data_IF_654115003207
#
_entry.id   IF_654115003207
#
_cell.length_a   1.000
_cell.length_b   1.000
_cell.length_c   1.000
_cell.angle_alpha   90.00
_cell.angle_beta   90.00
_cell.angle_gamma   90.00
#
_symmetry.space_group_name_H-M   'P 1'
#
loop_
_entity.id
_entity.type
_entity.pdbx_description
1 polymer ?
#
# COMPACT_ATOMS: atom_id res chain seq x y z
N UNK A 1 15.60 -5.24 -0.82
CA UNK A 1 14.83 -5.63 -1.81
C UNK A 1 13.55 -4.42 -2.17
N UNK A 2 12.78 -4.67 -1.33
CA UNK A 2 11.31 -3.71 -1.20
C UNK A 2 11.37 -2.35 -0.73
N UNK A 3 12.43 -2.22 0.04
CA UNK A 3 12.43 -0.27 0.78
C UNK A 3 12.65 0.45 -0.52
N UNK A 4 13.79 -0.27 -2.00
CA UNK A 4 13.96 0.69 -2.87
C UNK A 4 12.90 1.12 -3.84
N UNK A 5 11.86 0.33 -3.69
CA UNK A 5 10.26 0.41 -4.39
C UNK A 5 9.97 1.25 -3.75
N UNK A 6 9.58 1.38 -2.16
CA UNK A 6 8.73 2.52 -1.37
C UNK A 6 9.94 3.62 -1.69
N UNK A 7 11.20 3.64 -2.30
CA UNK A 7 11.75 5.08 -2.63
C UNK A 7 11.59 5.45 -3.74
N UNK A 8 11.35 4.38 -4.59
CA UNK A 8 10.96 4.74 -6.08
C UNK A 8 9.56 5.28 -6.67
N UNK A 9 8.54 4.13 -5.31
CA UNK A 9 7.17 4.41 -5.79
C UNK A 9 7.04 6.16 -4.27
N UNK A 10 7.56 6.80 -3.70
CA UNK A 10 7.23 7.86 -3.12
C UNK A 10 8.05 9.44 -4.08
N UNK A 11 9.03 9.05 -4.96
CA UNK A 11 9.14 9.80 -6.44
C UNK A 11 8.13 9.71 -7.07
N UNK A 12 7.65 8.87 -7.91
CA UNK A 12 5.97 8.90 -8.47
C UNK A 12 4.90 9.77 -7.59
N UNK A 13 4.68 9.17 -6.45
CA UNK A 13 3.68 10.35 -6.12
C UNK A 13 4.30 11.78 -5.45
N UNK A 14 5.83 12.06 -5.83
CA UNK A 14 5.32 13.67 -6.08
C UNK A 14 5.39 14.20 -7.26
N UNK A 15 5.45 13.06 -8.40
CA UNK A 15 5.55 13.94 -9.82
C UNK A 15 4.07 14.72 -9.96
N UNK A 16 3.02 15.13 -9.29
CA UNK A 16 2.43 16.41 -9.42
C UNK A 16 1.13 16.11 -8.91
N UNK A 17 0.26 15.06 -8.30
CA UNK A 17 -1.02 15.09 -7.76
C UNK A 17 -1.28 14.59 -6.62
N UNK A 18 -0.23 14.18 -5.93
CA UNK A 18 -0.32 14.06 -4.66
C UNK A 18 -1.11 13.07 -3.93
N UNK A 19 -1.64 12.14 -5.34
CA UNK A 19 -2.37 10.76 -4.93
C UNK A 19 -1.26 9.90 -5.17
N UNK A 20 -1.36 8.94 -3.90
CA UNK A 20 -1.42 7.80 -3.95
C UNK A 20 -1.96 7.02 -4.95
N UNK A 21 -1.37 5.77 -5.48
CA UNK A 21 -1.95 4.41 -6.61
C UNK A 21 -2.79 3.59 -5.43
N UNK A 22 -3.69 2.70 -5.98
CA UNK A 22 -3.98 1.72 -5.02
C UNK A 22 -2.70 0.76 -4.78
N UNK A 23 -2.00 -0.07 -5.66
CA UNK A 23 -1.16 -0.85 -5.74
C UNK A 23 0.07 -0.49 -5.17
N UNK A 24 0.54 1.19 -5.00
CA UNK A 24 1.76 2.14 -4.62
C UNK A 24 1.30 1.79 -2.60
N UNK A 25 0.07 1.77 -1.99
CA UNK A 25 -0.30 1.60 -1.01
C UNK A 25 -0.51 0.53 -0.65
N UNK A 26 -1.38 -0.35 -1.42
CA UNK A 26 -1.29 -2.38 -0.98
C UNK A 26 0.63 -2.13 -0.92
N UNK A 27 1.22 -1.55 -1.54
CA UNK A 27 3.04 -1.89 -1.04
C UNK A 27 3.50 -1.62 0.26
N UNK A 28 3.01 -0.23 0.48
CA UNK A 28 3.60 0.60 1.66
C UNK A 28 2.98 0.33 2.86
N UNK A 29 1.49 -0.73 2.82
CA UNK A 29 1.28 -1.87 4.23
C UNK A 29 1.79 -2.70 4.11
N UNK A 30 1.92 -3.52 3.26
CA UNK A 30 2.95 -4.59 3.06
C UNK A 30 4.57 -4.71 3.46
N UNK A 31 4.62 -3.37 3.12
CA UNK A 31 6.38 -3.20 3.68
C UNK A 31 6.48 -2.98 4.88
N UNK A 32 5.42 -3.15 5.83
CA UNK A 32 5.44 -3.06 7.25
C UNK A 32 4.94 -3.80 7.77
N UNK A 33 6.18 -4.98 8.73
CA UNK A 33 5.09 -6.13 9.00
C UNK A 33 3.90 -6.37 10.36
N UNK A 34 4.08 -5.03 10.55
CA UNK A 34 2.81 -4.19 11.80
C UNK A 34 1.47 -4.48 10.85
N UNK A 35 1.21 -4.65 9.59
CA UNK A 35 0.19 -4.46 8.75
C UNK A 35 -0.36 -5.99 8.72
N UNK A 36 0.41 -6.68 9.28
CA UNK A 36 -0.14 -8.31 9.03
C UNK A 36 -0.92 -8.94 9.36
N UNK A 37 -1.91 -8.16 10.43
CA UNK A 37 -3.45 -8.66 10.12
C UNK A 37 -4.16 -8.10 9.34
N UNK A 38 -4.45 -7.58 8.80
CA UNK A 38 -5.02 -6.52 7.66
C UNK A 38 -4.34 -7.13 6.28
N UNK A 39 -3.23 -7.10 6.22
CA UNK A 39 -2.39 -7.19 4.77
C UNK A 39 -1.38 -7.84 4.72
N UNK A 40 -0.65 -9.28 4.08
CA UNK A 40 0.79 -9.63 4.56
C UNK A 40 0.47 -10.19 3.20
N UNK A 41 1.95 -10.44 3.22
CA UNK A 41 2.45 -11.67 1.60
C UNK A 41 2.37 -12.75 2.41
N UNK A 42 1.75 -13.60 1.40
CA UNK A 42 1.31 -14.89 1.26
C UNK A 42 2.35 -15.74 -0.06
N UNK A 43 2.82 -16.77 -0.20
CA UNK A 43 3.47 -17.81 -1.26
C UNK A 43 4.51 -17.30 -1.47
N UNK A 44 4.68 -17.46 -3.39
CA UNK A 44 5.62 -17.28 -3.71
C UNK A 44 5.69 -15.46 -4.07
N UNK A 45 7.23 -14.82 -4.51
CA UNK A 45 7.39 -13.38 -4.61
C UNK A 45 6.64 -13.03 -5.38
N UNK A 46 5.95 -11.56 -4.85
CA UNK A 46 4.84 -10.93 -4.90
C UNK A 46 3.19 -11.34 -4.45
N UNK A 47 3.25 -12.61 -4.30
CA UNK A 47 1.89 -12.90 -4.32
C UNK A 47 1.57 -12.29 -2.62
N UNK A 48 0.35 -11.72 -1.95
CA UNK A 48 -0.20 -11.26 -0.49
C UNK A 48 -1.58 -11.69 -0.84
N UNK A 49 -2.24 -11.15 0.95
CA UNK A 49 -3.56 -11.84 0.65
C UNK A 49 -3.86 -10.63 1.61
N UNK A 50 -5.16 -9.64 1.58
CA UNK A 50 -6.07 -9.44 2.23
C UNK A 50 -6.76 -10.57 3.45
N UNK A 51 -6.20 -10.09 4.52
CA UNK A 51 -6.82 -10.58 5.82
C UNK A 51 -7.97 -9.76 6.54
N UNK A 52 -7.59 -8.65 5.92
CA UNK A 52 -9.05 -7.65 6.80
C UNK A 52 -9.28 -6.89 5.39
N UNK A 53 -9.68 -6.91 3.97
CA UNK A 53 -9.88 -6.07 3.29
C UNK A 53 -10.66 -4.69 3.87
N UNK A 54 -11.64 -5.02 4.85
CA UNK A 54 -12.62 -3.53 5.24
C UNK A 54 -11.56 -2.83 6.17
N UNK A 55 -10.50 -2.97 6.97
CA UNK A 55 -9.70 -2.21 7.71
C UNK A 55 -8.38 -1.79 6.66
N UNK A 56 -8.28 -2.47 5.31
CA UNK A 56 -7.48 -2.01 4.21
C UNK A 56 -8.17 -0.80 3.55
N UNK A 57 -9.38 -0.44 3.17
CA UNK A 57 -10.19 -0.10 2.95
C UNK A 57 -10.57 1.19 3.33
N UNK A 58 -10.54 1.01 5.16
CA UNK A 58 -10.81 2.28 5.72
C UNK A 58 -8.95 3.03 6.24
N UNK A 59 -8.30 2.19 5.68
CA UNK A 59 -6.64 2.70 5.59
C UNK A 59 -6.30 3.85 4.12
N UNK A 60 -6.81 2.90 3.16
CA UNK A 60 -6.62 4.08 2.28
C UNK A 60 -7.95 4.49 2.38
N UNK A 61 -9.57 4.82 2.36
CA UNK A 61 -10.08 5.79 2.57
C UNK A 61 -9.43 7.17 3.18
N UNK A 62 -8.53 6.76 4.28
CA UNK A 62 -7.51 7.84 4.90
C UNK A 62 -6.24 8.84 4.24
N UNK A 63 -5.91 8.06 3.03
CA UNK A 63 -4.85 7.84 2.34
C UNK A 63 -5.15 8.51 0.91
N UNK A 64 -5.80 8.57 0.50
CA UNK A 64 -6.59 8.73 -0.90
C UNK A 64 -7.73 9.68 -0.50
N UNK A 65 -7.74 11.35 -0.99
CA UNK A 65 -8.25 12.24 -0.51
C UNK A 65 -9.96 11.50 -1.75
N UNK A 66 -10.73 10.94 -0.96
CA UNK A 66 -11.97 10.70 -1.82
C UNK A 66 -12.72 11.90 -2.50
N UNK A 67 -12.98 11.29 -3.66
CA UNK A 67 -13.60 12.31 -4.72
C UNK A 67 -15.09 12.78 -4.31
N UNK A 68 -15.26 13.76 -4.02
CA UNK A 68 -17.05 14.38 -3.95
C UNK A 68 -17.17 14.68 -4.79
#
# INVERSE_FOLDING_TARGET
>A
PYKLFSQLTNRLTSSGSGQIQLWQFLLELLSDARNGPCITWEGTQGEFKLVDPDEVARHWGSASPSPT
#
